data_IF_954038581757
#
_entry.id   IF_954038581757
#
_cell.length_a   1.000
_cell.length_b   1.000
_cell.length_c   1.000
_cell.angle_alpha   90.00
_cell.angle_beta   90.00
_cell.angle_gamma   90.00
#
_symmetry.space_group_name_H-M   'P 1'
#
loop_
_entity.id
_entity.type
_entity.pdbx_description
1 polymer ?
#
# COMPACT_ATOMS: atom_id res chain seq x y z
N UNK A 1 13.62 -7.85 17.10
CA UNK A 1 13.99 -8.67 15.97
C UNK A 1 13.87 -10.20 15.42
N UNK A 2 13.00 -10.66 16.31
CA UNK A 2 12.41 -12.14 16.31
C UNK A 2 11.19 -12.64 15.59
N UNK A 3 10.87 -13.07 15.16
CA UNK A 3 9.67 -13.33 14.34
C UNK A 3 8.60 -13.81 15.96
N UNK A 4 7.66 -12.55 16.10
CA UNK A 4 7.17 -12.65 16.97
C UNK A 4 7.18 -10.95 17.89
N UNK A 5 7.79 -10.40 17.37
CA UNK A 5 7.83 -9.02 18.37
C UNK A 5 6.77 -8.21 17.68
N UNK A 6 6.11 -7.39 18.34
CA UNK A 6 4.50 -7.15 17.66
C UNK A 6 4.98 -5.56 17.24
N UNK A 7 5.54 -5.32 16.45
CA UNK A 7 5.82 -4.24 15.87
C UNK A 7 4.41 -3.41 14.83
N UNK A 8 3.48 -3.40 15.76
CA UNK A 8 1.92 -2.68 15.08
C UNK A 8 2.16 -1.44 14.37
N UNK A 9 1.99 -2.16 12.99
CA UNK A 9 1.57 -0.66 11.96
C UNK A 9 3.61 -0.01 11.64
N UNK A 10 4.57 -0.99 11.92
CA UNK A 10 5.54 -0.32 11.40
C UNK A 10 6.09 -0.37 9.92
N UNK A 11 5.32 -1.59 8.93
CA UNK A 11 5.43 -1.27 7.27
C UNK A 11 4.89 0.09 7.27
N UNK A 12 3.86 0.17 7.94
CA UNK A 12 2.94 1.41 7.53
C UNK A 12 3.90 2.71 7.52
N UNK A 13 4.43 2.91 8.87
CA UNK A 13 4.96 4.07 9.11
C UNK A 13 6.51 4.20 7.78
N UNK A 14 7.02 3.08 7.56
CA UNK A 14 8.11 2.89 6.76
C UNK A 14 7.65 3.04 5.23
N UNK A 15 6.21 2.73 4.68
CA UNK A 15 5.51 3.28 3.51
C UNK A 15 5.64 4.92 3.61
N UNK A 16 4.99 5.16 4.75
CA UNK A 16 4.89 6.96 5.03
C UNK A 16 5.96 7.63 4.51
N UNK A 17 7.15 7.30 5.07
CA UNK A 17 8.42 7.78 5.36
C UNK A 17 9.50 7.95 3.32
N UNK A 18 9.77 6.01 3.04
CA UNK A 18 9.56 6.15 1.74
C UNK A 18 9.14 7.14 0.68
N UNK A 19 7.23 7.33 0.61
CA UNK A 19 7.05 7.77 -0.55
C UNK A 19 6.86 9.35 -0.38
N UNK A 20 7.04 9.68 1.13
CA UNK A 20 7.39 11.01 0.90
C UNK A 20 8.82 11.41 0.48
N UNK A 21 9.85 11.02 0.45
CA UNK A 21 10.88 10.70 0.24
C UNK A 21 10.94 10.36 -1.76
N UNK A 22 10.20 9.32 -1.70
CA UNK A 22 10.82 9.75 -2.81
C UNK A 22 9.78 9.94 -3.93
N UNK A 23 8.71 10.42 -3.94
CA UNK A 23 8.09 12.05 -5.10
C UNK A 23 8.75 12.57 -5.24
N UNK A 24 9.36 13.27 -4.74
CA UNK A 24 10.40 14.32 -5.14
C UNK A 24 11.30 14.08 -5.61
N UNK A 25 12.14 12.90 -5.74
CA UNK A 25 12.98 12.27 -6.85
C UNK A 25 12.13 12.17 -7.48
N UNK A 26 11.20 10.85 -8.09
CA UNK A 26 10.76 10.72 -9.31
C UNK A 26 9.63 12.12 -10.09
N UNK A 27 9.56 13.07 -9.65
CA UNK A 27 8.97 13.88 -10.23
C UNK A 27 10.10 14.56 -11.15
N UNK A 28 11.42 15.11 -10.53
CA UNK A 28 12.69 15.40 -10.82
C UNK A 28 13.30 14.21 -12.18
N UNK A 29 13.11 13.24 -11.78
CA UNK A 29 13.61 12.01 -12.62
C UNK A 29 12.59 11.67 -14.15
N UNK A 30 12.05 11.99 -13.69
CA UNK A 30 10.41 11.75 -15.02
C UNK A 30 10.13 10.40 -14.90
N UNK A 31 10.50 9.58 -13.97
CA UNK A 31 10.00 8.24 -14.29
C UNK A 31 8.82 8.01 -13.76
N UNK A 32 8.11 6.38 -14.45
CA UNK A 32 7.06 6.26 -13.93
C UNK A 32 7.39 5.06 -12.88
N UNK A 33 6.77 5.14 -11.47
CA UNK A 33 6.91 4.21 -10.58
C UNK A 33 5.40 3.23 -10.30
N UNK A 34 5.89 1.86 -10.61
CA UNK A 34 4.23 1.12 -10.33
C UNK A 34 4.67 0.19 -9.25
N UNK A 35 3.71 0.43 -8.17
CA UNK A 35 3.90 -0.31 -6.91
C UNK A 35 2.74 -1.45 -7.22
N UNK A 36 3.31 -2.71 -6.82
CA UNK A 36 2.04 -4.04 -6.83
C UNK A 36 2.02 -4.39 -5.82
N UNK A 37 0.69 -4.09 -5.39
CA UNK A 37 -0.03 -4.46 -3.71
C UNK A 37 -1.12 -6.08 -4.02
N UNK A 38 -1.11 -6.54 -2.68
CA UNK A 38 -1.56 -7.68 -2.53
C UNK A 38 -3.40 -7.35 -2.07
N UNK A 39 -3.99 -7.55 -2.45
CA UNK A 39 -5.01 -7.77 -1.69
C UNK A 39 -5.22 -8.84 -0.18
N UNK A 40 -5.89 -8.02 0.75
CA UNK A 40 -5.85 -8.76 2.03
C UNK A 40 -7.41 -8.44 2.87
N UNK A 41 -7.94 -9.21 3.22
CA UNK A 41 -9.34 -9.43 4.42
C UNK A 41 -9.25 -8.69 5.76
N UNK A 42 -9.56 -7.37 6.17
CA UNK A 42 -9.43 -7.02 7.30
C UNK A 42 -10.67 -7.77 8.37
N UNK A 43 -10.02 -8.29 9.12
CA UNK A 43 -10.88 -9.09 10.02
C UNK A 43 -12.19 -8.31 10.98
N UNK A 44 -12.49 -8.38 11.21
CA UNK A 44 -13.78 -7.51 12.21
C UNK A 44 -14.45 -6.11 11.13
N UNK A 45 -14.82 -6.12 10.14
CA UNK A 45 -15.21 -5.09 9.79
C UNK A 45 -16.88 -5.64 9.43
N UNK A 46 -17.73 -5.18 10.01
CA UNK A 46 -19.42 -5.42 10.37
C UNK A 46 -20.39 -4.91 9.49
N UNK A 47 -19.85 -3.62 8.39
CA UNK A 47 -20.07 -3.21 7.71
C UNK A 47 -19.43 -2.42 6.23
N UNK A 48 -19.41 -2.55 5.18
CA UNK A 48 -18.57 -2.44 3.71
C UNK A 48 -17.60 -3.13 3.26
N UNK A 49 -17.21 -3.02 2.65
CA UNK A 49 -15.89 -3.74 1.91
C UNK A 49 -15.14 -4.16 2.71
N UNK A 50 -14.60 -5.19 3.18
CA UNK A 50 -13.49 -5.88 4.27
C UNK A 50 -12.17 -5.82 3.42
N UNK A 51 -12.09 -5.91 2.30
CA UNK A 51 -11.01 -5.93 1.01
C UNK A 51 -9.77 -4.79 1.85
N UNK A 52 -8.80 -4.89 2.18
CA UNK A 52 -7.54 -3.52 2.65
C UNK A 52 -6.52 -4.56 1.48
N UNK A 53 -5.29 -3.48 1.82
CA UNK A 53 -4.12 -3.09 1.17
C UNK A 53 -3.28 -3.41 2.08
N UNK A 54 -1.71 -4.02 1.60
CA UNK A 54 -1.12 -3.89 2.95
C UNK A 54 -0.35 -2.51 2.62
N UNK A 55 0.76 -2.23 3.51
CA UNK A 55 1.06 -0.56 3.36
C UNK A 55 0.86 0.25 3.99
N UNK A 56 -0.33 0.23 5.04
CA UNK A 56 -1.25 1.36 5.41
C UNK A 56 -1.76 2.14 4.23
N UNK A 57 -1.66 3.57 4.80
CA UNK A 57 -2.75 4.64 3.28
C UNK A 57 -1.90 5.23 2.73
N UNK A 58 -0.73 5.65 3.11
CA UNK A 58 0.13 6.48 2.23
C UNK A 58 0.07 6.34 1.38
N UNK A 59 -0.02 5.09 0.20
CA UNK A 59 -0.09 4.89 -0.62
C UNK A 59 -0.90 5.23 -1.75
N UNK A 60 -2.35 5.15 -1.17
CA UNK A 60 -3.21 5.62 -1.73
C UNK A 60 -3.59 7.07 -1.45
N UNK A 61 -2.47 7.81 -0.90
CA UNK A 61 -2.67 9.56 -1.37
C UNK A 61 -1.56 9.67 -2.08
N UNK A 62 -0.31 8.86 -2.51
CA UNK A 62 1.17 9.10 -3.40
C UNK A 62 0.30 7.96 -4.66
N UNK A 63 -0.24 7.91 -5.01
CA UNK A 63 -0.49 7.47 -6.34
C UNK A 63 -1.33 7.95 -7.13
N UNK A 64 -1.01 8.61 -8.12
CA UNK A 64 -2.12 9.64 -9.23
C UNK A 64 -2.63 8.52 -9.92
N UNK A 65 -2.55 6.97 -9.89
CA UNK A 65 -3.08 6.26 -10.35
C UNK A 65 -3.62 5.02 -9.69
N UNK A 66 -4.66 4.02 -9.30
CA UNK A 66 -4.93 2.73 -8.83
C UNK A 66 -5.56 1.69 -9.29
N UNK A 67 -5.15 0.93 -10.06
CA UNK A 67 -5.96 -0.32 -10.51
C UNK A 67 -6.37 -1.35 -9.76
N UNK A 68 -7.26 -1.80 -9.88
CA UNK A 68 -7.55 -3.14 -9.40
C UNK A 68 -8.14 -4.13 -10.32
N UNK A 69 -6.83 -5.41 -10.54
CA UNK A 69 -6.87 -6.12 -11.69
C UNK A 69 -7.69 -7.35 -10.80
N UNK A 70 -8.72 -7.80 -11.64
CA UNK A 70 -9.38 -8.85 -11.42
C UNK A 70 -9.82 -9.73 -12.06
N UNK A 71 -9.57 -10.86 -12.19
CA UNK A 71 -9.51 -12.11 -13.01
C UNK A 71 -11.46 -12.55 -13.15
N UNK A 72 -12.23 -12.08 -14.22
CA UNK A 72 -13.55 -12.35 -14.16
C UNK A 72 -14.06 -13.82 -15.01
N UNK A 73 -13.00 -14.13 -15.58
CA UNK A 73 -13.29 -15.48 -16.77
C UNK A 73 -11.92 -16.61 -16.62
N UNK A 74 -12.24 -17.84 -17.57
CA UNK A 74 -11.36 -18.70 -18.22
C UNK A 74 -11.44 -18.07 -19.74
#
# INVERSE_FOLDING_TARGET
>A
GEMGDHHVGLHARLMSQALRKLTSSIARSNCLVIFINQIRLKIGVMFGNPETTTGGNALKFYASVRLDIRRIGA
#
